data_IF_469674710043
#
_entry.id   IF_469674710043
#
_cell.length_a   1.000
_cell.length_b   1.000
_cell.length_c   1.000
_cell.angle_alpha   90.00
_cell.angle_beta   90.00
_cell.angle_gamma   90.00
#
_symmetry.space_group_name_H-M   'P 1'
#
loop_
_entity.id
_entity.type
_entity.pdbx_description
1 polymer ?
#
# COMPACT_ATOMS: atom_id res chain seq x y z
N UNK A 1 -19.76 71.63 -24.85
CA UNK A 1 -19.70 72.23 -25.83
C UNK A 1 -19.04 70.81 -27.01
N UNK A 2 -19.35 70.75 -27.90
CA UNK A 2 -20.50 70.76 -28.53
C UNK A 2 -20.62 69.23 -29.18
N UNK A 3 -21.92 68.80 -29.39
CA UNK A 3 -22.98 67.85 -30.52
C UNK A 3 -22.34 67.35 -31.92
N UNK A 4 -21.87 66.02 -32.03
CA UNK A 4 -23.05 65.44 -33.03
C UNK A 4 -23.15 66.61 -34.41
N UNK A 5 -22.63 65.08 -35.49
CA UNK A 5 -23.58 64.05 -35.81
C UNK A 5 -23.59 63.02 -36.98
N UNK A 6 -24.30 62.43 -36.71
CA UNK A 6 -24.84 60.84 -37.97
C UNK A 6 -24.64 61.13 -39.19
N UNK A 7 -24.75 60.00 -39.87
CA UNK A 7 -25.03 59.70 -41.48
C UNK A 7 -24.84 58.80 -41.89
N UNK A 8 -26.63 58.07 -42.24
CA UNK A 8 -26.86 57.47 -42.82
C UNK A 8 -26.31 57.06 -44.50
N UNK A 9 -26.43 56.07 -44.92
CA UNK A 9 -26.90 55.24 -46.14
C UNK A 9 -25.49 55.59 -47.33
N UNK A 10 -25.70 53.97 -47.94
CA UNK A 10 -26.69 52.83 -48.41
C UNK A 10 -25.75 52.15 -49.30
N UNK A 11 -25.99 50.93 -49.80
CA UNK A 11 -27.31 50.19 -50.29
C UNK A 11 -26.45 49.30 -51.24
N UNK A 12 -27.26 48.08 -51.51
CA UNK A 12 -26.73 47.22 -52.58
C UNK A 12 -25.67 46.25 -52.87
N UNK A 13 -25.94 44.68 -53.04
CA UNK A 13 -26.22 44.01 -53.61
C UNK A 13 -25.26 43.60 -54.56
N UNK A 14 -25.23 42.00 -54.49
CA UNK A 14 -25.24 41.49 -55.38
C UNK A 14 -24.96 39.80 -55.32
N UNK A 15 -25.84 38.97 -55.32
CA UNK A 15 -26.50 37.46 -55.05
C UNK A 15 -25.45 36.46 -55.26
N UNK A 16 -25.52 35.34 -54.86
CA UNK A 16 -25.65 33.83 -55.17
C UNK A 16 -24.20 33.23 -54.49
N UNK A 17 -24.55 32.05 -53.99
CA UNK A 17 -23.47 31.40 -53.36
C UNK A 17 -24.12 30.38 -52.08
N UNK A 18 -25.38 29.99 -52.31
CA UNK A 18 -25.89 28.82 -51.10
C UNK A 18 -25.08 27.30 -51.04
N UNK A 19 -23.92 27.12 -50.44
CA UNK A 19 -23.18 26.40 -49.70
C UNK A 19 -23.68 25.67 -48.41
N UNK A 20 -24.68 24.98 -48.66
CA UNK A 20 -25.07 23.79 -47.85
C UNK A 20 -24.14 22.79 -46.91
N UNK A 21 -23.57 24.36 -45.91
CA UNK A 21 -22.64 23.40 -44.85
C UNK A 21 -23.45 22.03 -43.60
N UNK A 22 -24.02 21.39 -44.07
CA UNK A 22 -24.77 20.47 -43.19
C UNK A 22 -23.50 20.20 -42.11
N UNK A 23 -23.74 21.44 -41.30
CA UNK A 23 -23.39 21.48 -39.91
C UNK A 23 -23.45 19.76 -39.12
N UNK A 24 -22.76 18.51 -39.17
CA UNK A 24 -22.44 17.69 -38.66
C UNK A 24 -22.44 17.94 -36.77
N UNK A 25 -23.19 18.67 -36.14
CA UNK A 25 -23.40 18.60 -34.68
C UNK A 25 -23.15 17.17 -34.59
N UNK A 26 -21.84 16.78 -33.80
CA UNK A 26 -21.90 15.49 -33.64
C UNK A 26 -22.49 15.73 -31.63
N UNK A 27 -23.37 15.97 -31.37
CA UNK A 27 -24.01 15.42 -29.99
C UNK A 27 -22.77 14.94 -29.38
N UNK A 28 -21.54 15.31 -28.82
CA UNK A 28 -20.90 14.79 -27.79
C UNK A 28 -21.78 14.20 -26.41
N UNK A 29 -22.47 12.58 -26.59
CA UNK A 29 -22.91 12.37 -25.41
C UNK A 29 -21.65 12.75 -24.73
N UNK A 30 -22.68 13.24 -23.49
CA UNK A 30 -21.79 13.58 -22.32
C UNK A 30 -21.68 12.07 -22.03
N UNK A 31 -20.17 11.83 -21.49
CA UNK A 31 -19.36 10.94 -20.98
C UNK A 31 -20.35 10.69 -19.85
N UNK A 32 -21.17 9.71 -19.81
CA UNK A 32 -21.78 9.30 -18.69
C UNK A 32 -20.60 8.87 -17.53
N UNK A 33 -20.12 9.51 -16.56
CA UNK A 33 -19.26 8.43 -15.85
C UNK A 33 -20.04 7.75 -15.17
N UNK A 34 -19.03 6.04 -15.29
CA UNK A 34 -19.20 4.96 -14.70
C UNK A 34 -19.65 5.19 -13.91
N UNK A 35 -20.38 4.11 -13.48
CA UNK A 35 -21.68 3.98 -12.53
C UNK A 35 -20.32 2.98 -11.28
N UNK A 36 -20.50 3.57 -9.47
CA UNK A 36 -19.63 3.04 -8.76
C UNK A 36 -19.53 1.98 -9.17
N UNK A 37 -18.56 1.03 -8.59
CA UNK A 37 -18.19 -0.43 -8.72
C UNK A 37 -18.42 -0.67 -7.49
N UNK A 38 -19.87 -2.08 -6.73
CA UNK A 38 -20.21 -2.50 -5.80
C UNK A 38 -19.03 -3.12 -5.12
N UNK A 39 -18.17 -3.00 -4.20
CA UNK A 39 -17.03 -3.32 -3.33
C UNK A 39 -17.32 -3.77 -2.17
N UNK A 40 -16.68 -4.98 -1.93
CA UNK A 40 -16.82 -5.24 -0.74
C UNK A 40 -14.80 -5.45 -0.35
N UNK A 41 -15.08 -5.47 1.32
CA UNK A 41 -13.72 -5.51 1.54
C UNK A 41 -14.17 -6.77 2.88
N UNK A 42 -12.76 -7.54 2.70
CA UNK A 42 -13.22 -8.31 3.74
C UNK A 42 -12.07 -8.90 4.36
N UNK A 43 -12.26 -8.61 5.81
CA UNK A 43 -10.89 -8.75 6.63
C UNK A 43 -10.69 -9.50 7.93
N UNK A 44 -9.79 -10.54 8.57
CA UNK A 44 -9.81 -11.56 9.33
C UNK A 44 -9.29 -10.57 10.78
N UNK A 45 -8.75 -9.25 10.70
CA UNK A 45 -8.60 -8.51 11.77
C UNK A 45 -9.06 -6.90 11.78
N UNK A 46 -9.14 -6.35 12.48
CA UNK A 46 -10.01 -5.02 12.87
C UNK A 46 -9.23 -3.90 11.31
N UNK A 47 -10.08 -3.31 10.92
CA UNK A 47 -9.44 -2.31 10.25
C UNK A 47 -8.23 -1.05 10.64
N UNK A 48 -7.99 -1.30 11.36
CA UNK A 48 -6.80 -0.55 11.95
C UNK A 48 -5.82 -0.76 12.39
N UNK A 49 -5.65 -2.47 11.95
CA UNK A 49 -4.42 -2.96 11.57
C UNK A 49 -3.49 -2.48 10.70
N UNK A 50 -2.17 -2.29 10.37
CA UNK A 50 -1.75 -1.91 10.00
C UNK A 50 -1.69 -2.08 8.34
N UNK A 51 -1.27 -3.29 7.90
CA UNK A 51 -1.59 -3.77 6.65
C UNK A 51 -3.17 -3.63 5.97
N UNK A 52 -4.16 -3.61 6.45
CA UNK A 52 -5.45 -3.89 6.33
C UNK A 52 -5.85 -2.38 6.38
N UNK A 53 -5.40 -1.21 7.31
CA UNK A 53 -5.84 -0.08 7.10
C UNK A 53 -4.84 0.32 5.82
N UNK A 54 -4.41 0.09 5.04
CA UNK A 54 -3.85 0.74 3.73
C UNK A 54 -4.99 0.61 2.67
N UNK A 55 -5.60 -0.88 2.66
CA UNK A 55 -6.77 -1.21 1.92
C UNK A 55 -8.13 -0.32 2.25
N UNK A 56 -8.36 -0.78 3.04
CA UNK A 56 -9.54 0.40 3.72
C UNK A 56 -9.35 1.65 3.55
N UNK A 57 -8.20 2.30 3.68
CA UNK A 57 -7.80 3.76 3.37
C UNK A 57 -8.18 4.32 1.92
N UNK A 58 -7.85 3.74 1.04
CA UNK A 58 -7.84 3.38 -0.03
C UNK A 58 -9.41 2.81 -0.87
N UNK A 59 -10.06 2.13 -0.20
CA UNK A 59 -11.46 1.92 -0.68
C UNK A 59 -12.09 3.06 0.07
N UNK A 60 -11.57 3.69 0.68
CA UNK A 60 -12.52 5.09 1.01
C UNK A 60 -12.36 6.03 0.15
N UNK A 61 -11.08 6.31 -0.24
CA UNK A 61 -10.66 7.39 -1.52
C UNK A 61 -11.32 6.77 -2.28
N UNK A 62 -11.33 5.82 -2.81
CA UNK A 62 -11.72 5.10 -4.33
C UNK A 62 -13.58 5.98 -4.46
N UNK A 63 -14.34 5.30 -2.85
CA UNK A 63 -15.39 5.75 -3.05
C UNK A 63 -15.84 7.18 -2.50
N UNK A 64 -14.75 7.66 -2.07
CA UNK A 64 -15.16 9.62 -2.25
C UNK A 64 -14.67 9.80 -3.39
N UNK A 65 -13.74 9.67 -3.85
CA UNK A 65 -14.16 10.24 -5.68
C UNK A 65 -15.20 9.68 -6.61
N UNK A 66 -15.85 8.62 -6.18
CA UNK A 66 -17.40 8.03 -6.81
C UNK A 66 -16.85 7.22 -7.21
N UNK A 67 -15.56 6.28 -7.74
CA UNK A 67 -15.07 4.99 -8.20
C UNK A 67 -15.99 3.84 -7.86
N UNK A 68 -15.76 3.68 -6.71
CA UNK A 68 -16.67 2.31 -6.02
C UNK A 68 -17.73 2.53 -4.72
N UNK A 69 -18.87 1.76 -5.10
CA UNK A 69 -19.71 1.93 -3.44
C UNK A 69 -19.26 0.81 -2.83
N UNK A 70 -18.40 1.31 -1.54
CA UNK A 70 -17.72 0.32 -0.45
C UNK A 70 -18.00 0.20 0.72
N UNK A 71 -18.01 -1.42 1.09
CA UNK A 71 -18.67 -1.88 2.23
C UNK A 71 -17.43 -2.87 2.67
N UNK A 72 -17.54 -3.57 3.84
CA UNK A 72 -16.34 -4.18 4.44
C UNK A 72 -17.27 -4.79 5.92
N UNK A 73 -16.52 -6.07 6.24
CA UNK A 73 -16.64 -7.01 7.14
C UNK A 73 -15.03 -6.78 7.79
N UNK A 74 -14.96 -6.54 9.10
CA UNK A 74 -13.89 -6.78 9.77
C UNK A 74 -13.93 -7.76 10.88
N UNK A 75 -12.73 -8.58 11.05
CA UNK A 75 -12.55 -9.45 12.17
C UNK A 75 -13.68 -10.95 12.29
N UNK A 76 -13.68 -10.89 10.59
CA UNK A 76 -14.56 -12.22 10.03
C UNK A 76 -13.52 -13.54 10.23
N UNK A 77 -14.05 -14.33 11.19
CA UNK A 77 -12.78 -15.64 11.41
C UNK A 77 -12.95 -16.31 9.99
N UNK A 78 -11.96 -17.05 10.24
CA UNK A 78 -11.39 -18.17 9.45
C UNK A 78 -12.65 -19.29 8.21
N UNK A 79 -13.55 -19.46 9.63
CA UNK A 79 -14.30 -20.46 9.37
C UNK A 79 -15.82 -20.01 9.10
N UNK A 80 -15.80 -19.06 8.51
CA UNK A 80 -16.69 -17.42 8.34
C UNK A 80 -16.54 -16.93 7.17
N UNK A 81 -15.09 -17.05 6.59
CA UNK A 81 -14.63 -16.35 5.63
C UNK A 81 -15.06 -16.58 4.04
N UNK A 82 -15.20 -17.76 3.86
CA UNK A 82 -16.11 -18.55 2.58
C UNK A 82 -17.54 -18.19 2.35
N UNK A 83 -17.92 -18.03 3.65
CA UNK A 83 -19.56 -17.86 3.84
C UNK A 83 -19.76 -16.72 3.55
N UNK A 84 -19.45 -15.27 4.89
CA UNK A 84 -19.38 -13.92 4.18
C UNK A 84 -19.06 -13.87 2.65
N UNK A 85 -18.03 -14.07 2.06
CA UNK A 85 -17.42 -14.10 0.48
C UNK A 85 -18.67 -14.18 -0.30
N UNK A 86 -19.79 -15.27 -0.21
CA UNK A 86 -20.50 -15.57 -1.32
C UNK A 86 -21.77 -14.82 -0.87
N UNK A 87 -21.65 -14.32 0.67
CA UNK A 87 -23.10 -13.08 0.68
C UNK A 87 -22.94 -11.96 0.38
N UNK A 88 -21.48 -12.03 -0.38
CA UNK A 88 -21.44 -10.29 -0.81
C UNK A 88 -21.62 -10.61 -2.65
N UNK A 89 -20.99 -11.94 -3.07
CA UNK A 89 -21.39 -12.55 -4.06
C UNK A 89 -23.05 -11.94 -4.54
N UNK A 90 -23.69 -13.40 -3.78
CA UNK A 90 -24.67 -13.12 -3.95
C UNK A 90 -26.21 -12.00 -4.08
N UNK A 91 -25.45 -10.73 -3.22
CA UNK A 91 -25.70 -9.20 -2.85
C UNK A 91 -25.29 -8.50 -4.14
N UNK A 92 -24.64 -9.17 -5.34
CA UNK A 92 -24.19 -8.34 -6.42
C UNK A 92 -22.72 -7.54 -6.28
N UNK A 93 -22.28 -7.66 -5.42
CA UNK A 93 -20.82 -6.97 -5.46
C UNK A 93 -20.16 -7.32 -6.59
N UNK A 94 -19.01 -6.73 -7.28
CA UNK A 94 -18.34 -6.67 -8.73
C UNK A 94 -16.87 -7.23 -7.96
N UNK A 95 -16.63 -6.54 -7.45
CA UNK A 95 -15.04 -6.31 -6.97
C UNK A 95 -14.88 -6.97 -5.03
N UNK A 96 -14.82 -7.88 -4.76
CA UNK A 96 -14.12 -8.45 -3.51
C UNK A 96 -12.83 -8.68 -3.13
N UNK A 97 -12.72 -7.21 -1.72
CA UNK A 97 -10.67 -7.26 -1.90
C UNK A 97 -10.60 -8.26 -0.34
N UNK A 98 -9.65 -8.81 -0.23
CA UNK A 98 -9.66 -9.83 1.10
C UNK A 98 -8.36 -9.78 1.33
N UNK A 99 -8.02 -10.52 2.46
CA UNK A 99 -6.70 -11.10 2.39
C UNK A 99 -6.99 -12.83 2.78
N UNK A 100 -5.98 -13.69 2.09
CA UNK A 100 -6.58 -15.09 2.28
C UNK A 100 -5.53 -16.26 2.71
N UNK A 101 -4.37 -15.69 3.85
CA UNK A 101 -3.36 -16.09 4.34
C UNK A 101 -3.77 -17.58 4.84
N UNK A 102 -4.76 -17.44 5.87
CA UNK A 102 -5.31 -18.84 6.30
C UNK A 102 -6.58 -19.23 5.28
N UNK A 103 -7.24 -19.50 4.54
CA UNK A 103 -7.99 -19.20 3.79
C UNK A 103 -8.02 -19.44 2.15
N UNK A 104 -7.07 -19.54 1.81
CA UNK A 104 -7.10 -19.08 0.15
C UNK A 104 -7.54 -20.14 -0.58
N UNK A 105 -7.54 -21.64 -0.33
CA UNK A 105 -8.43 -22.91 -0.76
C UNK A 105 -9.69 -22.32 -0.62
N UNK A 106 -10.15 -21.88 -0.16
CA UNK A 106 -12.02 -21.74 0.78
C UNK A 106 -11.96 -20.63 -0.33
N UNK A 107 -11.44 -19.35 -0.75
CA UNK A 107 -11.76 -18.28 -0.73
C UNK A 107 -11.40 -18.56 -2.98
N UNK A 108 -10.55 -19.82 -3.33
CA UNK A 108 -10.77 -19.65 -4.83
C UNK A 108 -11.62 -21.15 -4.66
N UNK A 109 -12.27 -21.75 -4.17
CA UNK A 109 -13.65 -22.80 -4.03
C UNK A 109 -14.49 -21.38 -4.40
N UNK A 110 -14.95 -20.69 -3.44
CA UNK A 110 -16.02 -19.29 -3.88
C UNK A 110 -15.48 -18.42 -4.87
N UNK A 111 -14.18 -18.50 -5.29
CA UNK A 111 -14.28 -17.81 -6.76
C UNK A 111 -14.59 -18.12 -7.88
N UNK A 112 -14.27 -19.68 -8.05
CA UNK A 112 -14.82 -20.67 -9.02
C UNK A 112 -16.47 -20.84 -9.34
N UNK A 113 -17.34 -21.14 -8.41
CA UNK A 113 -18.76 -20.40 -7.98
C UNK A 113 -19.07 -18.98 -8.74
N UNK A 114 -18.25 -17.97 -9.03
CA UNK A 114 -18.83 -16.78 -9.00
C UNK A 114 -17.68 -16.39 -10.19
N UNK A 115 -18.14 -16.55 -10.90
CA UNK A 115 -17.24 -16.15 -12.74
C UNK A 115 -16.68 -15.00 -12.66
N UNK A 116 -17.79 -13.93 -13.08
CA UNK A 116 -18.35 -13.18 -13.25
C UNK A 116 -18.40 -11.87 -12.19
N UNK A 117 -17.26 -11.95 -11.17
CA UNK A 117 -17.12 -11.14 -9.63
C UNK A 117 -15.30 -11.16 -9.68
N UNK A 118 -15.31 -9.58 -10.13
CA UNK A 118 -13.18 -9.79 -9.13
C UNK A 118 -13.08 -10.04 -7.96
N UNK A 119 -12.43 -11.27 -8.24
CA UNK A 119 -11.09 -11.10 -6.58
C UNK A 119 -10.00 -10.87 -6.47
N UNK A 120 -9.73 -9.59 -5.84
CA UNK A 120 -8.60 -9.16 -5.40
C UNK A 120 -8.08 -9.63 -3.70
N UNK A 121 -7.20 -10.43 -3.89
CA UNK A 121 -6.95 -11.33 -2.64
C UNK A 121 -5.46 -11.24 -1.99
N UNK A 122 -4.90 -10.99 -1.17
CA UNK A 122 -3.49 -10.26 -0.98
C UNK A 122 -3.52 -11.17 0.17
N UNK A 123 -1.86 -11.40 0.52
CA UNK A 123 -1.29 -12.46 0.94
C UNK A 123 -1.41 -14.01 0.25
N UNK A 124 -1.42 -13.49 -0.91
CA UNK A 124 -1.44 -14.87 -1.57
C UNK A 124 -0.59 -14.88 -3.08
N UNK A 125 -0.51 -15.90 -4.14
CA UNK A 125 0.59 -16.46 -4.84
C UNK A 125 -0.41 -16.52 -5.90
N UNK A 126 0.08 -15.60 -7.00
CA UNK A 126 -0.28 -16.30 -8.83
C UNK A 126 -0.16 -17.64 -9.30
N UNK A 127 -1.09 -18.77 -9.34
CA UNK A 127 -1.03 -19.65 -9.67
C UNK A 127 -0.88 -19.98 -11.07
N UNK A 128 -0.36 -21.34 -11.60
CA UNK A 128 -0.14 -21.19 -12.43
C UNK A 128 -1.49 -21.56 -13.40
N UNK A 129 -2.65 -22.26 -13.21
CA UNK A 129 -3.58 -22.78 -13.67
C UNK A 129 -4.67 -21.78 -12.99
N UNK A 130 -4.77 -20.52 -13.00
CA UNK A 130 -5.17 -19.42 -12.05
C UNK A 130 -6.37 -19.34 -12.32
N UNK A 131 -7.76 -19.16 -11.31
CA UNK A 131 -9.01 -18.71 -12.16
C UNK A 131 -9.07 -17.31 -12.55
N UNK A 132 -9.43 -17.66 -14.15
CA UNK A 132 -9.35 -15.53 -14.50
C UNK A 132 -10.00 -14.64 -13.47
N UNK A 133 -10.81 -14.92 -12.43
CA UNK A 133 -11.14 -13.80 -11.53
C UNK A 133 -10.73 -13.60 -10.76
N UNK A 134 -9.56 -14.59 -10.45
CA UNK A 134 -8.82 -14.02 -8.87
C UNK A 134 -7.25 -13.91 -9.27
N UNK A 135 -7.16 -12.68 -8.96
CA UNK A 135 -6.20 -11.53 -8.61
C UNK A 135 -5.37 -11.55 -7.64
N UNK A 136 -4.04 -11.97 -7.46
CA UNK A 136 -3.32 -11.67 -6.02
C UNK A 136 -2.76 -10.27 -6.00
N UNK A 137 -2.11 -9.84 -4.49
CA UNK A 137 -1.56 -9.17 -4.45
C UNK A 137 -0.72 -9.13 -3.76
N UNK A 138 0.31 -7.92 -3.15
CA UNK A 138 1.16 -7.92 -1.66
C UNK A 138 1.65 -6.70 -1.54
N UNK A 139 2.17 -6.44 -0.80
CA UNK A 139 3.28 -4.96 -0.01
C UNK A 139 4.18 -5.16 -0.62
N UNK A 140 4.54 -5.55 -1.41
CA UNK A 140 5.80 -5.51 -2.24
C UNK A 140 6.72 -4.17 -2.02
N UNK A 141 6.69 -3.75 -0.59
CA UNK A 141 7.33 -2.43 -0.16
C UNK A 141 8.97 -2.48 0.46
N UNK A 142 9.76 -3.68 -0.17
CA UNK A 142 11.14 -3.68 0.37
C UNK A 142 11.79 -2.71 -0.15
N UNK A 143 11.64 -2.19 -1.06
CA UNK A 143 12.16 -0.62 -1.40
C UNK A 143 12.43 0.47 -0.27
N UNK A 144 11.01 0.58 0.26
CA UNK A 144 11.36 1.50 1.47
C UNK A 144 11.50 1.24 2.68
N UNK A 145 11.68 -0.40 2.65
CA UNK A 145 12.04 -0.83 3.82
C UNK A 145 13.80 -0.51 4.23
N UNK A 146 14.29 -0.95 2.74
CA UNK A 146 15.37 -1.13 2.76
C UNK A 146 16.25 0.35 3.35
N UNK A 147 15.38 1.18 2.30
CA UNK A 147 15.68 2.93 3.00
C UNK A 147 15.50 3.08 4.22
N UNK A 148 14.66 2.57 5.11
CA UNK A 148 14.55 2.90 6.45
C UNK A 148 15.31 1.87 7.25
N UNK A 149 15.97 0.72 6.51
CA UNK A 149 17.06 -0.20 7.26
C UNK A 149 18.38 0.80 7.17
N UNK A 150 18.19 2.13 6.07
CA UNK A 150 19.80 2.95 6.02
C UNK A 150 19.57 3.97 7.57
N UNK A 151 18.57 4.65 7.73
CA UNK A 151 18.40 5.70 8.39
C UNK A 151 18.37 4.91 10.15
N UNK A 152 17.79 3.34 10.22
CA UNK A 152 18.28 2.41 11.24
C UNK A 152 19.62 2.36 11.78
N UNK A 153 20.56 2.10 10.65
CA UNK A 153 21.48 1.73 10.54
C UNK A 153 22.53 3.37 11.45
N UNK A 154 22.29 4.21 10.72
CA UNK A 154 23.01 5.48 11.09
C UNK A 154 22.43 5.85 12.52
N UNK A 155 21.44 5.33 12.73
CA UNK A 155 21.00 6.00 13.98
C UNK A 155 20.85 4.79 15.15
N UNK A 156 20.94 4.00 15.59
CA UNK A 156 21.59 2.97 16.34
C UNK A 156 23.26 3.37 16.38
N UNK A 157 23.04 3.36 18.24
CA UNK A 157 24.27 3.57 19.03
C UNK A 157 25.31 2.19 19.09
N UNK A 158 24.17 0.99 19.71
CA UNK A 158 24.66 -0.21 20.27
C UNK A 158 24.61 -1.18 19.13
N UNK A 159 24.55 -0.78 17.74
CA UNK A 159 24.60 -1.66 16.83
C UNK A 159 23.60 -3.41 16.69
N UNK A 160 22.87 -3.02 17.53
CA UNK A 160 21.86 -4.21 17.90
C UNK A 160 20.28 -3.95 17.56
N UNK A 161 19.93 -3.99 16.26
CA UNK A 161 18.69 -3.72 15.99
C UNK A 161 17.46 -5.00 16.56
N UNK A 162 16.31 -4.73 17.43
CA UNK A 162 15.43 -5.75 17.07
C UNK A 162 14.09 -5.29 16.64
N UNK A 163 13.74 -6.50 15.98
CA UNK A 163 12.66 -7.01 14.91
C UNK A 163 11.69 -7.68 15.43
N UNK A 164 10.31 -7.26 15.30
CA UNK A 164 9.13 -8.07 15.78
C UNK A 164 8.30 -8.07 14.64
N UNK A 165 8.05 -9.50 13.77
CA UNK A 165 6.86 -9.82 13.06
C UNK A 165 5.77 -10.54 13.68
N UNK A 166 5.00 -10.44 12.64
CA UNK A 166 3.49 -11.26 12.64
C UNK A 166 3.92 -13.03 12.67
N UNK A 167 4.21 -13.26 11.26
CA UNK A 167 4.50 -14.75 10.92
C UNK A 167 5.49 -14.63 10.12
N UNK A 168 6.50 -15.70 9.94
CA UNK A 168 7.30 -15.58 8.69
C UNK A 168 7.33 -16.17 7.46
N UNK A 169 6.29 -15.34 6.59
CA UNK A 169 6.15 -16.13 5.39
C UNK A 169 6.97 -14.72 4.57
N UNK A 170 7.03 -15.38 3.50
CA UNK A 170 7.62 -14.65 1.96
C UNK A 170 6.98 -12.77 2.24
N UNK A 171 6.24 -12.12 2.48
CA UNK A 171 5.96 -11.12 2.43
C UNK A 171 6.53 -10.21 3.55
N UNK A 172 6.44 -10.72 5.21
CA UNK A 172 7.05 -10.52 6.21
C UNK A 172 8.60 -10.33 5.80
N UNK A 173 8.78 -11.51 5.60
CA UNK A 173 10.87 -11.94 5.46
C UNK A 173 11.47 -10.81 4.55
N UNK A 174 10.81 -10.56 3.22
CA UNK A 174 11.66 -10.01 2.47
C UNK A 174 11.49 -8.29 3.02
N UNK A 175 10.72 -7.61 3.47
CA UNK A 175 10.74 -6.78 4.24
C UNK A 175 12.03 -6.66 5.45
N UNK A 176 12.16 -7.50 6.28
CA UNK A 176 13.12 -7.67 7.15
C UNK A 176 14.19 -7.80 6.97
N UNK A 177 14.54 -8.80 5.21
CA UNK A 177 15.67 -8.75 4.87
C UNK A 177 16.47 -7.30 4.21
N UNK A 178 15.29 -7.04 3.35
CA UNK A 178 15.84 -5.19 2.88
C UNK A 178 15.65 -4.37 4.01
N UNK A 179 15.41 -3.66 5.00
CA UNK A 179 15.95 -3.68 6.10
C UNK A 179 17.11 -3.68 6.40
N UNK A 180 17.53 -5.11 6.79
CA UNK A 180 19.12 -5.07 7.37
C UNK A 180 19.95 -5.11 6.42
N UNK A 181 19.28 -5.05 4.92
CA UNK A 181 20.44 -5.09 4.09
C UNK A 181 20.80 -3.83 4.13
N UNK A 182 19.72 -2.71 4.22
CA UNK A 182 19.69 -1.52 4.22
C UNK A 182 20.88 -0.55 5.79
N UNK A 183 20.67 -1.28 6.72
CA UNK A 183 21.27 -0.63 7.80
C UNK A 183 22.39 -1.72 7.81
N UNK A 184 22.88 -2.57 7.10
CA UNK A 184 24.30 -2.74 6.99
C UNK A 184 25.11 -1.94 5.96
N UNK A 185 24.23 -1.37 4.94
CA UNK A 185 25.16 -0.25 4.52
C UNK A 185 26.19 1.14 5.20
N UNK A 186 25.13 0.58 6.35
CA UNK A 186 25.84 2.31 7.29
C UNK A 186 26.67 1.50 8.24
N UNK A 187 26.31 0.39 8.60
CA UNK A 187 27.19 -0.68 9.70
C UNK A 187 27.41 -1.91 9.24
N UNK A 188 28.49 -2.50 8.77
CA UNK A 188 27.78 -4.07 8.60
C UNK A 188 28.36 -4.76 9.98
N UNK A 189 28.70 -4.73 11.37
CA UNK A 189 29.05 -5.04 12.65
C UNK A 189 27.21 -5.21 12.57
N UNK A 190 25.88 -4.59 12.29
CA UNK A 190 25.05 -4.42 13.18
C UNK A 190 24.38 -6.18 13.30
N UNK A 191 23.78 -5.92 14.32
CA UNK A 191 23.26 -7.46 15.03
C UNK A 191 22.05 -7.18 15.13
N UNK A 192 21.60 -8.18 14.69
CA UNK A 192 19.99 -8.52 14.76
C UNK A 192 19.14 -9.49 15.25
N UNK A 193 18.30 -9.05 16.49
CA UNK A 193 17.57 -9.65 17.34
C UNK A 193 15.57 -10.08 16.49
N UNK A 194 15.97 -11.14 16.00
CA UNK A 194 14.37 -11.55 15.06
C UNK A 194 13.73 -12.78 16.13
N UNK A 195 12.26 -12.03 16.42
CA UNK A 195 11.04 -13.35 16.56
C UNK A 195 9.97 -12.59 15.80
N UNK A 196 8.70 -14.15 15.97
CA UNK A 196 7.96 -13.67 15.05
C UNK A 196 6.53 -13.76 16.34
N UNK A 197 5.62 -13.41 16.46
CA UNK A 197 4.84 -13.86 17.42
C UNK A 197 3.89 -14.45 17.14
N UNK A 198 3.30 -14.96 15.93
CA UNK A 198 2.20 -16.31 15.62
C UNK A 198 0.91 -15.40 15.67
N UNK A 199 0.74 -13.90 15.15
CA UNK A 199 -0.11 -13.39 15.66
C UNK A 199 -0.25 -11.86 14.38
N UNK A 200 -1.18 -11.77 13.85
CA UNK A 200 -1.15 -10.95 12.89
C UNK A 200 -1.63 -9.09 13.67
N UNK A 201 -2.18 -9.53 14.58
CA UNK A 201 -2.55 -8.52 16.05
C UNK A 201 -2.65 -8.77 17.30
N UNK A 202 -2.04 -8.66 17.83
CA UNK A 202 -1.63 -8.61 19.42
C UNK A 202 -0.44 -8.20 19.80
N UNK A 203 -0.83 -6.50 20.16
CA UNK A 203 0.27 -5.82 20.59
C UNK A 203 0.56 -5.93 21.46
N UNK A 204 -0.11 -6.32 22.55
CA UNK A 204 0.91 -6.48 23.67
C UNK A 204 1.57 -7.71 23.99
N UNK A 205 1.35 -8.79 23.00
CA UNK A 205 2.69 -9.85 22.94
C UNK A 205 4.04 -9.42 22.12
N UNK A 206 3.04 -8.59 21.00
CA UNK A 206 4.71 -8.15 20.59
C UNK A 206 5.54 -6.72 21.28
N UNK A 207 4.67 -6.23 22.09
CA UNK A 207 4.90 -5.18 23.31
C UNK A 207 5.94 -6.05 23.86
N UNK A 208 5.83 -7.64 24.37
CA UNK A 208 6.35 -8.24 25.78
C UNK A 208 8.02 -8.70 24.55
N UNK A 209 7.41 -8.63 23.60
CA UNK A 209 8.78 -9.41 23.08
C UNK A 209 9.55 -8.24 22.14
N UNK A 210 9.14 -6.94 22.17
CA UNK A 210 10.46 -5.89 21.81
C UNK A 210 11.04 -5.60 23.01
N UNK A 211 10.61 -5.57 24.45
CA UNK A 211 10.36 -5.16 26.02
C UNK A 211 12.07 -6.22 25.96
N UNK A 212 12.52 -7.09 25.18
CA UNK A 212 12.71 -8.77 25.57
C UNK A 212 14.15 -8.33 24.56
N UNK A 213 13.96 -7.82 23.27
CA UNK A 213 15.17 -7.61 22.81
C UNK A 213 15.63 -6.04 23.61
N UNK A 214 14.97 -5.50 23.94
CA UNK A 214 15.45 -3.99 24.76
C UNK A 214 16.44 -4.75 25.71
N UNK A 215 16.02 -5.35 26.28
CA UNK A 215 16.80 -5.76 27.87
C UNK A 215 18.04 -6.79 27.12
N UNK A 216 17.72 -7.38 25.95
CA UNK A 216 18.80 -7.85 24.96
C UNK A 216 19.72 -7.00 24.74
N UNK A 217 19.45 -5.99 24.63
CA UNK A 217 20.58 -4.89 24.00
C UNK A 217 20.31 -3.94 23.15
N UNK A 218 19.16 -4.16 22.45
CA UNK A 218 18.46 -3.63 21.28
C UNK A 218 18.04 -2.62 21.59
N UNK A 219 18.74 -1.42 20.49
CA UNK A 219 18.75 0.00 20.92
C UNK A 219 17.68 0.53 20.03
N UNK A 220 17.31 -0.10 19.03
CA UNK A 220 16.81 0.42 17.92
C UNK A 220 15.66 -0.83 17.46
N UNK A 221 14.46 -0.79 16.79
CA UNK A 221 13.14 -1.19 17.03
C UNK A 221 12.94 -1.46 15.61
N UNK A 222 12.60 -2.45 14.59
CA UNK A 222 11.70 -2.81 13.58
C UNK A 222 10.31 -2.97 14.18
N UNK A 223 9.55 -2.07 14.05
CA UNK A 223 7.61 -2.02 14.56
C UNK A 223 7.28 -2.65 13.26
N UNK A 224 7.54 -4.19 12.48
CA UNK A 224 6.44 -4.74 11.80
C UNK A 224 4.94 -5.16 12.37
N UNK A 225 5.00 -5.03 13.72
CA UNK A 225 3.50 -5.03 14.76
C UNK A 225 3.35 -3.95 15.44
N UNK A 226 2.13 -3.67 15.90
CA UNK A 226 1.69 -3.10 16.89
C UNK A 226 1.88 -3.00 18.53
N UNK A 227 2.44 -2.03 19.05
CA UNK A 227 2.81 -2.56 20.09
C UNK A 227 4.50 -2.59 20.41
N UNK A 228 5.26 -2.53 19.10
CA UNK A 228 6.37 -2.25 19.12
C UNK A 228 7.21 -1.31 19.57
N UNK A 229 6.53 -0.13 18.94
CA UNK A 229 6.64 1.31 19.30
C UNK A 229 6.01 1.85 20.48
N UNK A 230 5.42 1.63 21.08
CA UNK A 230 4.86 1.48 22.34
C UNK A 230 5.75 1.04 23.30
N UNK A 231 6.79 -0.18 23.61
CA UNK A 231 7.82 -0.29 23.70
C UNK A 231 8.97 0.32 23.75
N UNK A 232 9.23 0.66 22.50
CA UNK A 232 10.43 1.75 22.61
C UNK A 232 10.25 2.98 23.02
N UNK A 233 9.17 3.48 22.80
CA UNK A 233 8.38 4.86 23.92
C UNK A 233 8.69 4.74 24.85
N UNK A 234 8.44 3.07 25.58
CA UNK A 234 8.51 3.34 27.30
C UNK A 234 9.66 3.13 27.49
N UNK A 235 11.10 2.68 27.03
CA UNK A 235 11.79 2.54 27.39
C UNK A 235 12.90 3.38 27.08
N UNK A 236 12.12 4.54 25.76
CA UNK A 236 13.63 5.43 26.18
C UNK A 236 13.97 5.31 24.29
N UNK A 237 13.80 4.30 23.65
CA UNK A 237 14.63 3.65 22.49
C UNK A 237 14.23 3.59 21.32
N UNK A 238 14.96 3.84 20.38
CA UNK A 238 14.40 4.38 18.91
C UNK A 238 13.39 3.44 18.17
N UNK A 239 12.43 3.55 16.94
CA UNK A 239 12.02 2.62 16.49
C UNK A 239 11.82 2.92 15.00
N UNK A 240 11.84 2.42 13.77
CA UNK A 240 11.24 2.66 12.65
C UNK A 240 9.85 1.65 12.64
N UNK A 241 8.69 2.60 11.50
CA UNK A 241 7.37 2.33 11.50
C UNK A 241 7.61 1.51 10.03
N UNK A 242 6.56 0.96 9.80
CA UNK A 242 6.41 -0.65 8.91
C UNK A 242 4.86 -0.25 8.49
N UNK A 243 4.60 -0.24 6.83
CA UNK A 243 3.37 -0.30 6.33
C UNK A 243 2.51 1.28 6.71
N UNK A 244 2.77 1.89 8.00
CA UNK A 244 1.88 2.94 8.08
C UNK A 244 3.23 3.85 8.64
N UNK A 245 2.77 5.31 8.74
CA UNK A 245 3.19 5.83 9.05
C UNK A 245 2.69 6.39 10.83
N UNK A 246 3.88 5.86 11.81
CA UNK A 246 3.06 6.18 13.29
C UNK A 246 4.11 7.14 14.17
N UNK A 247 4.82 7.98 13.46
CA UNK A 247 5.52 9.01 13.58
C UNK A 247 4.77 10.28 14.27
N UNK A 248 3.51 10.45 13.96
CA UNK A 248 2.82 11.20 14.64
C UNK A 248 2.19 11.21 16.54
N UNK A 249 2.26 9.69 16.56
CA UNK A 249 1.47 8.51 18.12
C UNK A 249 2.92 8.54 18.51
N UNK A 250 3.89 8.30 18.19
CA UNK A 250 5.45 8.34 18.49
C UNK A 250 6.37 9.71 18.35
N UNK A 251 6.27 10.65 18.29
CA UNK A 251 7.72 12.09 17.82
C UNK A 251 8.83 12.11 18.24
N UNK A 252 8.64 11.06 19.16
CA UNK A 252 10.44 11.13 19.98
C UNK A 252 10.49 9.98 19.70
N UNK A 253 9.74 9.11 19.36
CA UNK A 253 10.46 7.88 19.22
C UNK A 253 10.83 6.97 17.87
N UNK A 254 9.93 7.39 17.08
CA UNK A 254 9.73 6.88 15.56
C UNK A 254 10.40 7.64 14.66
N UNK A 255 11.59 6.84 14.03
CA UNK A 255 12.54 7.88 13.54
C UNK A 255 12.06 8.14 12.15
N UNK A 256 11.77 7.16 10.92
CA UNK A 256 11.09 7.23 9.63
C UNK A 256 9.93 5.77 9.90
N UNK A 257 9.32 5.73 9.00
CA UNK A 257 8.46 4.51 8.50
C UNK A 257 8.59 4.38 6.78
N UNK A 258 8.50 2.80 7.09
CA UNK A 258 8.34 2.90 5.53
C UNK A 258 6.68 2.67 5.07
N UNK A 259 5.97 2.96 4.31
CA UNK A 259 5.26 3.22 3.65
C UNK A 259 4.32 2.73 2.74
N UNK A 260 3.26 1.85 2.34
CA UNK A 260 2.71 1.56 1.81
C UNK A 260 1.14 2.09 0.92
N UNK A 261 1.63 2.67 0.27
CA UNK A 261 0.35 2.94 -0.85
C UNK A 261 -0.30 2.16 -1.34
N UNK A 262 -1.60 1.29 -1.32
CA UNK A 262 -2.49 0.24 -1.61
C UNK A 262 -3.54 1.22 -2.91
N UNK A 263 -3.63 2.99 -2.86
CA UNK A 263 -3.64 3.20 -3.41
C UNK A 263 -3.85 3.09 -5.62
N UNK A 264 -2.31 3.22 -5.71
CA UNK A 264 -2.07 2.19 -7.55
C UNK A 264 -2.78 0.91 -7.71
N UNK A 265 -2.84 -0.02 -6.59
CA UNK A 265 -3.10 -1.54 -6.60
C UNK A 265 -4.54 -1.10 -6.79
N UNK A 266 -5.64 -0.54 -6.47
CA UNK A 266 -6.60 -0.84 -6.41
C UNK A 266 -7.40 0.11 -7.55
N UNK A 267 -6.81 1.25 -8.27
CA UNK A 267 -6.76 1.62 -9.19
C UNK A 267 -6.75 0.98 -10.23
N UNK A 268 -5.76 0.35 -10.69
CA UNK A 268 -5.45 -0.55 -11.49
C UNK A 268 -6.82 -1.72 -11.65
N UNK A 269 -7.08 -2.74 -10.42
CA UNK A 269 -7.98 -3.47 -10.76
C UNK A 269 -9.35 -2.86 -10.94
N UNK A 270 -9.80 -1.55 -10.28
CA UNK A 270 -10.95 -0.36 -10.83
C UNK A 270 -10.69 -0.41 -12.10
N UNK A 271 -9.96 0.02 -12.48
CA UNK A 271 -9.69 0.02 -14.17
C UNK A 271 -10.07 -1.18 -14.99
N UNK A 272 -9.43 -2.37 -15.07
CA UNK A 272 -9.30 -3.16 -15.04
C UNK A 272 -11.12 -3.90 -15.18
N UNK A 273 -11.49 -3.79 -13.86
CA UNK A 273 -13.00 -4.08 -13.77
C UNK A 273 -13.73 -3.60 -14.89
N UNK A 274 -13.79 -2.16 -14.68
CA UNK A 274 -14.63 -1.24 -15.49
C UNK A 274 -14.27 -1.24 -17.10
N UNK A 275 -13.44 -1.65 -17.68
CA UNK A 275 -12.64 -2.33 -19.04
C UNK A 275 -12.89 -3.73 -19.07
N UNK A 276 -13.95 -4.28 -18.36
CA UNK A 276 -13.99 -5.97 -18.47
C UNK A 276 -12.68 -6.99 -18.84
N UNK A 277 -11.43 -6.18 -18.34
CA UNK A 277 -10.31 -7.08 -18.85
C UNK A 277 -9.64 -7.28 -17.73
N UNK A 278 -10.16 -7.41 -16.11
CA UNK A 278 -9.65 -8.11 -14.78
C UNK A 278 -9.26 -9.47 -15.26
N UNK A 279 -8.46 -9.76 -14.40
CA UNK A 279 -7.71 -11.11 -14.79
C UNK A 279 -6.77 -11.38 -13.83
N UNK A 280 -6.62 -12.91 -13.65
CA UNK A 280 -5.41 -13.70 -13.01
C UNK A 280 -4.23 -12.99 -13.05
N UNK A 281 -3.75 -12.07 -12.24
CA UNK A 281 -2.95 -11.44 -12.03
C UNK A 281 -2.38 -11.08 -10.83
N UNK A 282 -0.80 -11.00 -10.72
CA UNK A 282 -0.49 -10.02 -9.38
C UNK A 282 0.00 -8.73 -9.74
N UNK A 283 -1.30 -8.12 -9.04
CA UNK A 283 -1.55 -6.61 -8.53
C UNK A 283 -0.49 -6.06 -7.61
N UNK A 284 0.03 -6.72 -7.06
CA UNK A 284 1.23 -6.74 -6.12
C UNK A 284 2.53 -5.89 -6.74
N UNK A 285 2.46 -5.98 -7.85
CA UNK A 285 3.88 -5.34 -8.96
C UNK A 285 3.57 -3.33 -8.61
N UNK A 286 2.09 -3.19 -8.51
CA UNK A 286 1.96 -2.03 -8.14
C UNK A 286 2.29 -1.63 -6.51
N UNK A 287 3.08 -2.14 -6.02
CA UNK A 287 3.27 -1.85 -4.64
C UNK A 287 5.12 -1.56 -4.89
N UNK A 288 5.44 -1.78 -5.94
CA UNK A 288 6.70 -0.68 -5.81
C UNK A 288 6.95 0.25 -5.91
N UNK A 289 8.03 0.80 -5.58
CA UNK A 289 8.19 2.48 -5.28
C UNK A 289 8.23 3.36 -6.61
N UNK A 290 9.02 2.64 -7.58
CA UNK A 290 8.54 2.90 -9.37
C UNK A 290 7.14 3.17 -9.30
N UNK A 291 6.19 2.63 -9.14
CA UNK A 291 4.45 2.68 -9.28
C UNK A 291 3.80 3.62 -8.42
N UNK A 292 5.20 4.74 -7.17
CA UNK A 292 4.11 4.67 -6.44
C UNK A 292 3.30 4.16 -4.91
N UNK A 293 3.79 2.67 -5.53
CA UNK A 293 2.90 2.00 -4.33
C UNK A 293 3.98 2.16 -2.81
N UNK A 294 4.79 2.77 -2.58
CA UNK A 294 5.85 2.45 -1.31
C UNK A 294 6.31 4.04 -1.29
N UNK A 295 6.60 4.18 -0.28
CA UNK A 295 7.45 5.86 0.11
C UNK A 295 8.55 5.75 1.06
N UNK A 296 9.43 6.51 1.68
CA UNK A 296 9.46 6.56 3.18
C UNK A 296 8.37 8.19 3.59
N UNK A 297 8.07 7.99 5.02
CA UNK A 297 7.47 9.08 5.83
C UNK A 297 8.37 10.15 5.70
N UNK A 298 7.72 11.31 5.92
CA UNK A 298 8.54 12.37 6.76
C UNK A 298 8.83 11.98 8.02
N UNK A 299 10.35 12.61 8.17
CA UNK A 299 11.10 12.52 9.17
C UNK A 299 10.06 13.46 10.49
N UNK A 300 9.50 14.25 10.25
CA UNK A 300 8.54 14.98 11.25
C UNK A 300 9.58 15.47 12.10
N UNK A 301 9.62 15.24 13.06
CA UNK A 301 9.95 15.54 14.37
C UNK A 301 12.01 15.12 14.49
N UNK A 302 12.56 14.27 13.69
CA UNK A 302 13.50 13.54 13.30
C UNK A 302 14.45 14.70 11.83
N UNK A 303 13.54 15.18 11.89
CA UNK A 303 13.83 16.32 10.39
C UNK A 303 15.58 16.93 10.72
N UNK A 304 16.50 16.70 10.23
CA UNK A 304 17.75 17.39 10.62
C UNK A 304 18.13 16.82 11.78
N UNK A 305 18.13 15.57 12.87
CA UNK A 305 18.51 14.45 13.66
C UNK A 305 19.34 13.27 13.27
N UNK A 306 18.62 13.16 11.66
CA UNK A 306 19.54 11.76 11.11
C UNK A 306 21.05 12.39 10.40
N UNK A 307 21.58 11.60 10.16
CA UNK A 307 22.95 12.14 9.70
C UNK A 307 22.80 12.12 8.64
N UNK A 308 23.51 12.95 7.86
CA UNK A 308 23.44 13.55 6.62
C UNK A 308 24.15 12.94 5.82
N UNK A 309 25.37 12.15 6.04
CA UNK A 309 25.88 11.01 5.06
C UNK A 309 24.25 10.16 4.71
N UNK A 310 23.59 9.40 5.96
CA UNK A 310 22.46 8.74 5.87
C UNK A 310 21.55 9.15 4.69
N UNK A 311 21.23 10.46 5.14
CA UNK A 311 20.13 11.21 4.14
C UNK A 311 20.21 11.36 2.86
N UNK A 312 21.70 11.51 2.50
CA UNK A 312 22.60 11.65 1.14
C UNK A 312 22.18 10.31 0.66
N UNK A 313 22.80 9.02 1.15
CA UNK A 313 22.42 7.66 0.78
C UNK A 313 21.16 7.13 0.44
N UNK A 314 20.41 7.54 1.37
CA UNK A 314 19.04 7.59 1.29
C UNK A 314 18.02 7.90 0.02
N UNK A 315 18.81 9.63 -0.72
CA UNK A 315 18.09 10.24 -1.68
C UNK A 315 18.90 9.22 -2.74
N UNK A 316 20.07 9.11 -3.14
CA UNK A 316 20.70 8.40 -3.87
C UNK A 316 20.22 6.86 -4.49
N UNK A 317 19.89 6.21 -3.31
CA UNK A 317 19.31 4.99 -3.54
C UNK A 317 17.63 4.88 -4.06
N UNK A 318 16.86 6.23 -3.29
CA UNK A 318 15.34 6.43 -3.66
C UNK A 318 15.70 6.76 -5.05
N UNK A 319 16.52 7.51 -5.55
CA UNK A 319 16.29 8.14 -6.84
C UNK A 319 17.35 6.80 -7.99
N UNK A 320 18.06 5.93 -7.53
CA UNK A 320 18.39 4.92 -8.77
C UNK A 320 17.50 4.03 -8.29
N UNK A 321 16.49 3.62 -7.20
CA UNK A 321 15.53 2.55 -7.37
C UNK A 321 14.46 3.38 -8.44
N UNK A 322 13.94 4.83 -8.37
CA UNK A 322 13.24 5.06 -9.26
C UNK A 322 13.06 4.94 -10.42
N UNK A 323 14.46 5.00 -11.00
CA UNK A 323 15.06 5.07 -12.21
C UNK A 323 15.48 3.65 -12.81
N UNK A 324 15.48 2.67 -11.97
CA UNK A 324 15.35 1.23 -12.12
C UNK A 324 16.61 0.73 -12.49
N UNK A 325 17.93 1.78 -11.58
CA UNK A 325 19.22 1.11 -11.89
C UNK A 325 19.62 0.58 -10.59
N UNK A 326 18.94 0.84 -9.51
CA UNK A 326 19.20 -0.13 -8.32
C UNK A 326 18.13 -0.87 -8.10
N UNK A 327 18.25 -2.13 -7.73
CA UNK A 327 16.76 -2.88 -7.14
C UNK A 327 17.56 -3.69 -5.81
N UNK A 328 16.40 -3.91 -5.00
CA UNK A 328 16.89 -4.10 -3.99
C UNK A 328 16.42 -5.70 -4.21
N UNK A 329 17.66 -6.67 -3.08
CA UNK A 329 17.28 -7.98 -3.39
C UNK A 329 16.22 -8.65 -2.07
N UNK A 330 15.51 -8.94 -3.46
CA UNK A 330 14.35 -9.72 -2.74
C UNK A 330 14.41 -11.67 -1.89
N UNK A 331 14.55 -11.53 -1.09
CA UNK A 331 14.71 -12.87 -0.11
C UNK A 331 13.39 -13.23 1.02
N UNK A 332 13.09 -14.27 0.65
CA UNK A 332 11.85 -14.52 1.15
C UNK A 332 11.82 -15.28 2.38
N UNK A 333 13.43 -16.32 2.48
CA UNK A 333 13.65 -16.66 3.62
C UNK A 333 13.39 -16.23 5.31
N UNK A 334 13.14 -17.31 5.40
CA UNK A 334 12.75 -16.47 7.41
C UNK A 334 14.18 -16.04 7.44
N UNK A 335 14.12 -14.77 8.27
CA UNK A 335 15.27 -14.08 8.68
C UNK A 335 15.82 -14.48 10.19
N UNK A 336 16.69 -14.98 10.49
CA UNK A 336 17.33 -15.53 11.76
C UNK A 336 18.25 -13.73 12.13
N UNK A 337 18.00 -14.61 13.93
CA UNK A 337 19.22 -13.89 14.73
C UNK A 337 20.70 -13.34 14.07
N UNK A 338 21.30 -13.09 14.19
CA UNK A 338 22.47 -12.55 13.78
C UNK A 338 23.75 -12.21 15.21
#
# INVERSE_FOLDING_TARGET
MTRLPLSRRRFMATSAGAALIAGASGLASPLRAAEPIKTAGIYTVPVEQQWVSRIHKAALTAQERGDVEYVYSENVSNTDYARVMREYAEQGYKLIIGEVFAVEQEAREVAADYPDIAFLMGSSFKQDEALANFAVFDNYIQDASYLSGIIAGAMTKSANIGMVGGFPIPEVNRLMHAFMAGAREMNPEIKFQVSFIGSWFDPPKAKETAFAMIEGGADMLYAERFGVSDAAKEKGVLAIGNVIDTQADYPETVVASAIWHFEPTLDAAIAAVNAGTFTAADYGVYSFMKEGGSSLAPLGTFEGKVPEAAMALVAEREAAIKAGTFSVEINDEEPKSS
#
